data_IF_895681209277
#
_entry.id   IF_895681209277
#
_cell.length_a   1.000
_cell.length_b   1.000
_cell.length_c   1.000
_cell.angle_alpha   90.00
_cell.angle_beta   90.00
_cell.angle_gamma   90.00
#
_symmetry.space_group_name_H-M   'P 1'
#
loop_
_entity.id
_entity.type
_entity.pdbx_description
1 polymer ?
#
# COMPACT_ATOMS: atom_id res chain seq x y z
N UNK A 1 -15.44 -0.27 -7.20
CA UNK A 1 -14.88 -1.09 -7.28
C UNK A 1 -12.99 -0.68 -7.51
N UNK A 2 -12.16 -1.01 -6.25
CA UNK A 2 -10.68 -0.69 -6.29
C UNK A 2 -10.43 -2.29 -7.32
N UNK A 3 -8.94 -1.30 -8.24
CA UNK A 3 -8.25 -2.17 -9.44
C UNK A 3 -6.85 -1.57 -9.14
N UNK A 4 -6.25 -3.04 -9.29
CA UNK A 4 -4.84 -3.00 -9.69
C UNK A 4 -4.19 -2.94 -11.00
N UNK A 5 -3.37 -1.61 -10.60
CA UNK A 5 -3.10 -0.69 -11.95
C UNK A 5 -1.60 -1.59 -12.30
N UNK A 6 -0.65 -1.64 -11.36
CA UNK A 6 0.23 -2.95 -11.57
C UNK A 6 0.95 -3.44 -10.62
N UNK A 7 1.92 -4.47 -10.33
CA UNK A 7 2.34 -4.91 -9.23
C UNK A 7 4.15 -5.37 -10.20
N UNK A 8 5.29 -4.87 -9.33
CA UNK A 8 6.36 -5.00 -9.94
C UNK A 8 7.43 -5.71 -8.56
N UNK A 9 7.98 -6.81 -9.06
CA UNK A 9 8.40 -7.62 -7.86
C UNK A 9 10.44 -7.91 -8.61
N UNK A 10 10.47 -7.36 -9.60
CA UNK A 10 11.68 -7.16 -10.67
C UNK A 10 13.02 -6.23 -10.64
N UNK A 11 12.48 -5.01 -10.50
CA UNK A 11 12.77 -3.64 -10.62
C UNK A 11 12.92 -2.68 -9.52
N UNK A 12 11.67 -3.10 -8.62
CA UNK A 12 11.30 -2.19 -7.27
C UNK A 12 10.06 -3.63 -6.80
N UNK A 13 9.88 -3.19 -5.70
CA UNK A 13 8.86 -4.37 -4.86
C UNK A 13 8.11 -3.08 -4.36
N UNK A 14 6.90 -2.74 -5.62
CA UNK A 14 5.93 -1.75 -5.77
C UNK A 14 4.84 -2.21 -6.74
N UNK A 15 4.00 -1.38 -5.88
CA UNK A 15 2.30 -2.04 -6.57
C UNK A 15 1.69 -0.55 -6.42
N UNK A 16 0.45 -0.16 -7.61
CA UNK A 16 -0.28 0.56 -7.60
C UNK A 16 -1.72 0.23 -7.52
N UNK A 17 -2.69 0.52 -6.53
CA UNK A 17 -3.87 -0.04 -6.72
C UNK A 17 -4.82 1.37 -6.98
N UNK A 18 -5.46 1.06 -7.90
CA UNK A 18 -6.59 2.39 -7.98
C UNK A 18 -7.79 2.25 -7.08
N UNK A 19 -8.07 3.09 -5.97
CA UNK A 19 -9.57 3.09 -5.00
C UNK A 19 -10.67 3.39 -5.44
N UNK A 20 -11.75 2.98 -4.76
CA UNK A 20 -12.98 3.19 -4.90
C UNK A 20 -13.15 4.30 -5.10
N UNK A 21 -12.42 5.31 -4.94
CA UNK A 21 -12.71 7.08 -5.01
C UNK A 21 -11.72 6.96 -5.86
N UNK A 22 -11.28 6.55 -7.15
CA UNK A 22 -10.75 6.92 -8.19
C UNK A 22 -9.17 7.02 -7.91
N UNK A 23 -9.07 7.29 -6.70
CA UNK A 23 -7.30 7.62 -6.43
C UNK A 23 -6.72 6.79 -6.33
N UNK A 24 -5.76 6.99 -6.71
CA UNK A 24 -4.07 5.60 -6.80
C UNK A 24 -3.74 5.71 -5.46
N UNK A 25 -3.72 3.98 -4.94
CA UNK A 25 -2.42 3.99 -3.97
C UNK A 25 -1.48 3.36 -4.25
N UNK A 26 -0.14 4.07 -4.18
CA UNK A 26 0.94 3.38 -4.48
C UNK A 26 2.28 2.58 -3.32
N UNK A 27 1.60 2.02 -2.88
CA UNK A 27 2.79 1.22 -2.12
C UNK A 27 4.30 0.74 -2.45
N UNK A 28 5.28 0.77 -1.75
CA UNK A 28 6.45 0.63 -2.26
C UNK A 28 7.10 -0.28 -1.05
N UNK A 29 8.10 -1.41 -1.33
CA UNK A 29 8.40 -1.82 0.01
C UNK A 29 10.21 -1.83 -0.48
N UNK A 30 11.04 -1.73 0.49
CA UNK A 30 12.45 -1.11 0.32
C UNK A 30 13.04 -1.74 1.39
N UNK A 31 14.33 -1.95 1.13
CA UNK A 31 15.22 -2.69 2.39
C UNK A 31 15.58 -1.62 3.78
N UNK A 32 14.91 -0.35 3.71
CA UNK A 32 14.54 0.30 4.84
C UNK A 32 13.81 0.59 5.45
N UNK A 33 12.58 -0.25 4.75
CA UNK A 33 10.81 -0.30 5.26
C UNK A 33 9.72 0.03 4.29
N UNK A 34 8.57 0.46 4.25
CA UNK A 34 8.00 0.59 3.66
C UNK A 34 6.94 2.02 3.67
N UNK A 35 6.93 2.58 2.48
CA UNK A 35 6.21 3.92 1.73
C UNK A 35 4.67 3.72 1.59
N UNK A 36 4.04 4.40 1.55
CA UNK A 36 2.48 4.36 0.97
C UNK A 36 1.83 5.92 0.96
N UNK A 37 1.54 6.37 -0.44
CA UNK A 37 1.42 7.80 -1.19
C UNK A 37 -0.02 7.45 -1.93
N UNK A 38 -1.08 8.03 -1.88
CA UNK A 38 -2.27 8.76 -2.60
C UNK A 38 -1.52 9.66 -3.93
N UNK A 39 -1.94 9.41 -5.00
CA UNK A 39 -2.05 10.36 -5.92
C UNK A 39 -3.50 10.68 -6.90
N UNK A 40 -3.78 11.88 -7.24
CA UNK A 40 -4.93 11.26 -8.00
C UNK A 40 -4.55 10.65 -9.32
N UNK A 41 -5.85 10.34 -9.69
CA UNK A 41 -5.37 9.33 -11.17
C UNK A 41 -5.88 10.21 -12.46
N UNK A 42 -5.21 11.52 -12.61
CA UNK A 42 -5.33 12.67 -14.08
C UNK A 42 -4.28 11.96 -14.70
N UNK A 43 -4.73 12.09 -15.90
CA UNK A 43 -3.97 11.66 -17.24
C UNK A 43 -2.40 11.90 -17.48
N UNK A 44 -1.68 12.83 -16.46
CA UNK A 44 -0.71 13.02 -16.42
C UNK A 44 -0.02 12.74 -15.23
N UNK A 45 -0.39 11.91 -14.44
CA UNK A 45 0.19 11.60 -12.97
C UNK A 45 0.83 10.40 -13.23
N UNK A 46 1.20 9.46 -14.39
CA UNK A 46 1.47 8.27 -14.04
C UNK A 46 2.87 7.98 -13.78
N UNK A 47 3.79 8.59 -14.00
CA UNK A 47 5.36 8.75 -13.52
C UNK A 47 5.21 9.95 -11.82
N UNK A 48 4.92 11.08 -12.45
CA UNK A 48 5.12 12.09 -11.30
C UNK A 48 4.28 12.10 -10.21
N UNK A 49 2.91 11.44 -10.53
CA UNK A 49 1.81 11.33 -9.54
C UNK A 49 2.08 11.04 -8.17
N UNK A 50 3.26 9.54 -8.03
CA UNK A 50 3.58 8.47 -6.87
C UNK A 50 4.64 9.45 -6.45
N UNK A 51 5.80 10.61 -6.85
CA UNK A 51 6.75 11.03 -6.27
C UNK A 51 6.01 12.69 -5.42
N UNK A 52 4.78 12.91 -5.91
CA UNK A 52 4.61 13.92 -5.03
C UNK A 52 3.43 13.78 -4.12
N UNK A 53 2.34 12.67 -4.38
CA UNK A 53 1.27 12.49 -3.64
C UNK A 53 1.34 12.32 -1.95
N UNK A 54 0.54 12.87 -1.50
CA UNK A 54 0.53 12.65 -0.14
C UNK A 54 1.10 11.65 0.54
N UNK A 55 1.64 11.51 1.75
CA UNK A 55 2.43 10.42 2.38
C UNK A 55 0.76 10.29 3.31
N UNK A 56 0.51 8.50 3.08
CA UNK A 56 -0.64 7.98 3.46
C UNK A 56 0.06 7.13 4.80
N UNK A 57 1.61 6.19 4.86
CA UNK A 57 2.01 5.93 6.08
C UNK A 57 3.68 6.36 5.28
N UNK A 58 4.31 5.55 6.16
CA UNK A 58 5.95 5.83 6.43
C UNK A 58 6.36 5.36 7.60
N UNK A 59 6.93 3.65 7.42
CA UNK A 59 7.83 3.45 8.27
C UNK A 59 9.20 3.17 7.63
N UNK A 60 10.19 3.47 8.89
CA UNK A 60 11.87 3.46 8.10
C UNK A 60 12.56 2.24 8.86
N UNK A 61 11.71 1.68 9.72
CA UNK A 61 12.55 0.31 10.20
C UNK A 61 11.74 -0.99 9.74
N UNK A 62 12.81 -1.97 8.85
CA UNK A 62 12.22 -2.86 8.35
C UNK A 62 11.42 -3.86 8.97
N UNK A 63 12.28 -3.98 10.62
CA UNK A 63 11.43 -5.16 11.55
C UNK A 63 9.76 -4.38 11.95
N UNK A 64 10.20 -3.03 12.13
CA UNK A 64 8.28 -2.62 12.35
C UNK A 64 7.30 -2.63 11.21
N UNK A 65 7.97 -2.48 10.04
CA UNK A 65 7.36 -2.62 9.02
C UNK A 65 7.00 -4.62 8.85
N UNK A 66 7.74 -5.03 8.95
CA UNK A 66 7.52 -6.53 9.00
C UNK A 66 6.33 -7.20 10.28
N UNK A 67 6.29 -6.68 11.48
CA UNK A 67 5.24 -6.74 12.18
C UNK A 67 3.82 -6.14 11.58
N UNK A 68 3.65 -4.71 11.15
CA UNK A 68 2.56 -4.37 10.52
C UNK A 68 2.45 -5.00 9.86
N UNK A 69 3.02 -5.32 8.89
CA UNK A 69 2.44 -6.45 7.90
C UNK A 69 2.45 -7.89 8.26
N UNK A 70 2.95 -8.44 8.66
CA UNK A 70 1.89 -9.26 9.52
C UNK A 70 0.47 -9.24 10.15
N UNK A 71 0.62 -8.36 11.38
CA UNK A 71 -0.68 -8.05 11.76
C UNK A 71 -1.89 -7.58 10.56
N UNK A 72 -1.27 -7.04 9.82
CA UNK A 72 -2.43 -6.74 8.06
C UNK A 72 -2.66 -8.14 7.60
N UNK A 73 -1.98 -8.99 7.20
CA UNK A 73 -2.06 -10.26 6.69
C UNK A 73 -3.24 -11.10 7.53
N UNK A 74 -2.95 -10.98 8.85
CA UNK A 74 -3.87 -11.46 9.99
C UNK A 74 -5.43 -10.72 9.97
N UNK A 75 -4.89 -9.63 9.81
CA UNK A 75 -6.58 -8.86 9.90
C UNK A 75 -7.67 -9.07 8.66
N UNK A 76 -6.76 -8.78 7.64
CA UNK A 76 -7.46 -8.60 6.42
C UNK A 76 -7.52 -9.79 5.55
N UNK A 77 -8.58 -10.62 4.50
CA UNK A 77 -8.79 -11.51 3.84
C UNK A 77 -7.50 -11.47 2.72
N UNK A 78 -6.93 -12.48 2.32
CA UNK A 78 -5.95 -12.52 0.76
C UNK A 78 -7.02 -11.91 -0.36
N UNK A 79 -6.68 -10.92 -1.02
CA UNK A 79 -7.35 -10.25 -2.45
C UNK A 79 -6.85 -11.10 -3.89
N UNK A 80 -7.29 -12.04 -4.49
CA UNK A 80 -7.07 -12.99 -5.68
C UNK A 80 -5.95 -12.13 -6.41
N UNK A 81 -6.79 -11.04 -6.63
CA UNK A 81 -5.83 -9.97 -8.22
C UNK A 81 -4.67 -9.94 -7.68
N UNK A 82 -4.21 -9.42 -6.08
CA UNK A 82 -2.57 -9.49 -6.00
C UNK A 82 -2.08 -9.97 -5.84
N UNK A 83 -1.58 -10.59 -6.83
CA UNK A 83 -0.59 -11.88 -7.08
C UNK A 83 0.89 -10.75 -7.24
N UNK A 84 1.41 -11.01 -5.51
CA UNK A 84 3.24 -11.44 -5.58
C UNK A 84 3.45 -12.15 -4.12
N UNK A 85 5.11 -12.38 -4.57
CA UNK A 85 5.97 -13.47 -3.87
C UNK A 85 6.32 -12.48 -2.14
N UNK A 86 6.09 -11.35 -2.66
CA UNK A 86 6.67 -10.65 -0.99
C UNK A 86 5.47 -10.66 -0.44
N UNK A 87 5.87 -11.40 0.80
CA UNK A 87 4.17 -11.14 1.72
C UNK A 87 4.52 -9.69 2.66
N UNK A 88 5.30 -8.38 2.94
CA UNK A 88 5.06 -7.59 3.09
C UNK A 88 4.14 -6.53 1.67
N UNK A 89 4.69 -6.59 0.52
CA UNK A 89 4.09 -5.79 -0.14
C UNK A 89 2.79 -6.59 -0.68
N UNK A 90 2.70 -7.92 -0.45
CA UNK A 90 1.01 -8.29 -0.51
C UNK A 90 -0.04 -7.75 0.73
N UNK A 91 0.99 -7.82 1.96
CA UNK A 91 -0.22 -6.98 3.29
C UNK A 91 -0.52 -5.93 2.77
N UNK A 92 0.56 -5.28 2.58
CA UNK A 92 -0.02 -3.55 2.37
C UNK A 92 -1.27 -3.82 1.20
N UNK A 93 -0.97 -3.97 0.07
CA UNK A 93 -1.62 -4.13 -0.96
C UNK A 93 -2.83 -4.34 -0.64
N UNK A 94 -3.14 -5.86 0.13
CA UNK A 94 -4.40 -6.61 0.72
C UNK A 94 -5.00 -5.25 1.48
N UNK A 95 -4.09 -4.57 2.28
CA UNK A 95 -5.72 -3.63 3.42
C UNK A 95 -5.72 -2.22 2.38
N UNK A 96 -4.81 -1.92 1.28
CA UNK A 96 -5.18 -0.86 0.71
C UNK A 96 -6.43 -1.18 -0.16
N UNK A 97 -6.20 -2.24 -0.50
CA UNK A 97 -7.35 -2.80 -1.52
C UNK A 97 -9.11 -3.19 -0.70
N UNK A 98 -8.90 -3.46 0.25
CA UNK A 98 -10.25 -2.91 1.25
C UNK A 98 -10.76 -1.62 1.67
N UNK A 99 -9.63 -1.04 1.55
CA UNK A 99 -10.16 0.49 1.26
C UNK A 99 -10.84 1.19 0.35
N UNK A 100 -11.65 2.30 0.75
CA UNK A 100 -12.38 2.94 -0.17
C UNK A 100 -11.60 4.37 -0.96
N UNK A 101 -10.87 4.87 0.09
CA UNK A 101 -10.45 6.33 -0.37
C UNK A 101 -9.20 6.28 0.80
N UNK A 102 -7.89 7.03 0.21
CA UNK A 102 -7.19 7.46 0.83
C UNK A 102 -6.83 7.81 2.43
N UNK A 103 -8.10 8.54 2.51
CA UNK A 103 -8.11 8.53 4.17
C UNK A 103 -8.46 7.25 4.88
N UNK A 104 -9.37 6.20 4.31
CA UNK A 104 -9.37 5.21 5.02
C UNK A 104 -7.91 4.44 4.91
N UNK A 105 -7.20 4.22 3.57
CA UNK A 105 -5.98 3.42 4.26
C UNK A 105 -4.84 4.06 4.71
N UNK A 106 -5.15 5.68 4.57
CA UNK A 106 -3.86 6.04 6.38
C UNK A 106 -4.46 5.60 7.16
N UNK A 107 -5.54 5.95 8.05
CA UNK A 107 -6.42 5.45 8.89
C UNK A 107 -6.14 4.23 9.37
N UNK A 108 -6.75 3.30 8.42
CA UNK A 108 -6.07 1.45 9.05
C UNK A 108 -4.25 1.40 8.98
N UNK A 109 -3.67 1.90 8.32
CA UNK A 109 -2.12 1.77 8.43
C UNK A 109 -1.72 2.33 9.56
N UNK A 110 -2.06 3.24 10.20
CA UNK A 110 -1.81 4.10 11.34
C UNK A 110 -2.93 3.97 12.38
N UNK A 111 -3.08 2.46 12.66
CA UNK A 111 -4.54 2.04 13.80
C UNK A 111 -3.16 1.84 14.47
N UNK A 112 -3.36 2.13 16.15
CA UNK A 112 -2.42 2.06 16.80
C UNK A 112 -2.59 0.37 17.58
N UNK A 113 -3.80 -0.44 17.39
CA UNK A 113 -3.34 -1.70 17.70
C UNK A 113 -2.54 -2.70 16.80
N UNK A 114 -2.42 -1.78 15.05
CA UNK A 114 -1.29 -2.21 14.38
C UNK A 114 0.09 -2.39 14.43
N UNK A 115 0.40 -1.00 15.01
CA UNK A 115 1.79 -0.15 15.84
C UNK A 115 2.01 -0.84 17.11
N UNK A 116 1.66 -1.21 17.88
CA UNK A 116 1.49 -2.40 19.07
C UNK A 116 1.40 -3.47 19.00
N UNK A 117 1.72 -4.24 17.69
CA UNK A 117 2.24 -5.76 17.22
C UNK A 117 3.47 -5.88 17.02
#
# INVERSE_FOLDING_TARGET
>A
MPRLLYINEKFGHDATIILESGDACWVSVGKRGVLVRSHGHSFWGGLLGSLFGPKLYQERNIYQALNVAQALAAKFRPVPQIKCKDMMLRAFCTAAWQCSSPELVKAVLNDPALLAA
#
